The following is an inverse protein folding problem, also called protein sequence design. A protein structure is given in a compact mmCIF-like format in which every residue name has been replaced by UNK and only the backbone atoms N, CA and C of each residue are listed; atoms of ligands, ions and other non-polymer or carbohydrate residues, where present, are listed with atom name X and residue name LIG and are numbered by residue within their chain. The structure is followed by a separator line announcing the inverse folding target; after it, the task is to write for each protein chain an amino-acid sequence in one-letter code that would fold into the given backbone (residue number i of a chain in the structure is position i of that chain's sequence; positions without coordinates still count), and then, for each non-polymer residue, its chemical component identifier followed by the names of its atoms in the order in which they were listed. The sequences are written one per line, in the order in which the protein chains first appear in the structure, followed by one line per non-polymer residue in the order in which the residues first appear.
data_IF_002368273491
#
_entry.id   IF_002368273491
#
_cell.length_a   1.000
_cell.length_b   1.000
_cell.length_c   1.000
_cell.angle_alpha   90.00
_cell.angle_beta   90.00
_cell.angle_gamma   90.00
#
_symmetry.space_group_name_H-M   'P 1'
#
loop_
_entity.id
_entity.type
_entity.pdbx_description
1 polymer ?
#
# COMPACT_ATOMS: atom_id res chain seq x y z
N UNK A 1 44.11 -2.63 21.56
CA UNK A 1 43.09 -2.78 22.51
C UNK A 1 41.96 -2.04 23.16
N UNK A 2 42.85 -1.14 24.53
CA UNK A 2 42.01 -0.49 24.93
C UNK A 2 41.82 0.95 24.76
N UNK A 3 42.50 1.10 23.49
CA UNK A 3 42.23 2.74 23.08
C UNK A 3 41.24 2.43 21.81
N UNK A 4 40.76 0.88 21.39
CA UNK A 4 40.11 1.13 20.17
C UNK A 4 38.85 1.12 20.71
N UNK A 5 38.84 0.05 21.84
CA UNK A 5 37.27 -0.05 22.72
C UNK A 5 37.23 1.27 23.10
N UNK A 6 37.86 2.34 23.68
CA UNK A 6 37.67 3.36 23.63
C UNK A 6 36.64 4.10 22.41
N UNK A 7 37.60 4.69 21.08
CA UNK A 7 37.00 4.81 20.33
C UNK A 7 35.36 4.53 19.82
N UNK A 8 35.15 2.92 20.19
CA UNK A 8 34.29 2.17 19.46
C UNK A 8 33.09 2.99 20.52
N UNK A 9 33.61 2.93 21.90
CA UNK A 9 32.44 2.84 22.88
C UNK A 9 31.95 4.49 22.71
N UNK A 10 32.38 5.52 22.82
CA UNK A 10 32.46 7.02 22.01
C UNK A 10 31.60 7.07 21.00
N UNK A 11 31.81 6.15 19.89
CA UNK A 11 31.03 6.13 18.40
C UNK A 11 29.94 5.41 18.95
N UNK A 12 29.65 4.73 19.29
CA UNK A 12 28.08 3.98 19.62
C UNK A 12 27.40 5.00 20.50
N UNK A 13 28.11 5.48 21.43
CA UNK A 13 27.13 6.46 22.55
C UNK A 13 27.09 7.75 21.39
N UNK A 14 27.79 8.41 20.59
CA UNK A 14 27.32 9.37 19.47
C UNK A 14 26.21 9.04 18.66
N UNK A 15 26.50 7.16 18.06
CA UNK A 15 25.09 7.08 17.42
C UNK A 15 23.73 7.12 17.77
N UNK A 16 23.66 6.20 19.39
CA UNK A 16 22.76 6.36 20.34
C UNK A 16 21.78 7.40 20.35
N UNK A 17 22.71 8.36 20.51
CA UNK A 17 22.11 9.98 21.17
C UNK A 17 21.44 10.86 19.51
N UNK A 18 22.65 10.39 18.45
CA UNK A 18 21.99 10.98 17.33
C UNK A 18 20.87 10.45 16.57
N UNK A 19 20.26 9.60 17.00
CA UNK A 19 19.31 8.49 17.17
C UNK A 19 18.04 8.97 17.65
N UNK A 20 18.44 8.86 19.01
CA UNK A 20 17.37 9.53 20.10
C UNK A 20 17.13 10.98 19.78
N UNK A 21 18.17 11.89 19.60
CA UNK A 21 17.71 13.06 19.30
C UNK A 21 16.67 13.14 17.72
N UNK A 22 16.93 12.24 17.17
CA UNK A 22 16.34 12.41 15.66
C UNK A 22 15.01 11.66 16.01
N UNK A 23 14.85 10.58 16.84
CA UNK A 23 13.72 10.01 17.24
C UNK A 23 12.64 11.15 17.86
N UNK A 24 13.22 12.06 18.59
CA UNK A 24 12.53 13.03 19.30
C UNK A 24 12.22 14.25 17.95
N UNK A 25 12.86 14.24 17.49
CA UNK A 25 12.51 15.77 16.83
C UNK A 25 11.69 14.98 15.32
N UNK A 26 10.89 14.34 15.29
CA UNK A 26 10.87 13.31 14.41
C UNK A 26 9.20 13.82 13.77
N UNK A 27 8.48 13.51 15.64
CA UNK A 27 7.07 13.65 15.38
C UNK A 27 6.91 15.35 14.96
N UNK A 28 7.59 16.27 15.51
CA UNK A 28 7.30 17.66 15.28
C UNK A 28 7.44 18.02 13.83
N UNK A 29 8.27 17.77 13.14
CA UNK A 29 8.65 17.91 11.62
C UNK A 29 7.26 16.81 11.19
N UNK A 30 7.29 15.63 11.31
CA UNK A 30 5.80 14.94 10.53
C UNK A 30 4.62 15.95 10.82
N UNK A 31 4.32 16.43 11.99
CA UNK A 31 3.22 17.18 12.19
C UNK A 31 3.20 19.03 11.60
N UNK A 32 4.35 19.73 11.47
CA UNK A 32 4.41 20.54 10.51
C UNK A 32 4.42 19.83 8.86
N UNK A 33 4.83 19.15 8.65
CA UNK A 33 4.46 18.68 7.15
C UNK A 33 3.01 18.24 6.69
N UNK A 34 2.36 17.54 8.03
CA UNK A 34 0.80 17.57 8.00
C UNK A 34 0.04 19.37 7.82
N UNK A 35 0.56 19.41 8.27
CA UNK A 35 -0.14 21.40 8.47
C UNK A 35 0.32 21.90 7.35
N UNK A 36 0.87 21.95 6.85
CA UNK A 36 1.60 22.21 5.87
C UNK A 36 0.80 21.34 4.43
N UNK A 37 0.25 20.39 4.72
CA UNK A 37 -0.30 19.51 3.39
C UNK A 37 0.91 18.59 2.41
N UNK A 38 1.60 18.31 3.09
CA UNK A 38 3.05 18.16 2.55
C UNK A 38 3.17 16.32 2.90
N UNK A 39 2.02 16.15 3.20
CA UNK A 39 1.98 14.72 3.59
C UNK A 39 0.15 14.37 3.59
N UNK A 40 -0.02 13.47 2.05
CA UNK A 40 -1.21 13.05 2.55
C UNK A 40 -1.76 11.72 2.78
N UNK A 41 -0.54 11.33 3.15
CA UNK A 41 -0.57 9.59 3.12
C UNK A 41 -1.19 9.44 4.53
N UNK A 42 -1.09 9.86 5.16
CA UNK A 42 -1.91 9.49 6.34
C UNK A 42 -3.05 9.41 6.62
N UNK A 43 -4.23 9.56 6.02
CA UNK A 43 -5.56 9.95 5.79
C UNK A 43 -5.95 8.20 5.59
N UNK A 44 -6.86 7.94 7.36
CA UNK A 44 -7.82 6.56 6.95
C UNK A 44 -7.99 5.93 5.82
N UNK A 45 -8.12 5.06 5.65
CA UNK A 45 -8.68 4.10 4.09
C UNK A 45 -10.61 4.38 4.59
N UNK A 46 -11.38 4.76 4.30
CA UNK A 46 -13.03 4.50 4.40
C UNK A 46 -13.02 3.31 4.14
N UNK A 47 -13.65 1.99 4.46
CA UNK A 47 -14.02 0.88 4.22
C UNK A 47 -12.94 0.04 4.27
N UNK A 48 -11.71 0.13 4.73
CA UNK A 48 -10.44 -0.82 4.52
C UNK A 48 -11.07 -1.46 5.83
N UNK A 49 -10.50 -3.00 6.08
CA UNK A 49 -10.41 -3.71 7.39
C UNK A 49 -9.44 -2.84 8.43
N UNK A 50 -9.45 -2.90 9.24
CA UNK A 50 -8.50 -1.90 10.45
C UNK A 50 -7.60 -2.29 10.81
N UNK A 51 -7.01 -3.75 10.32
CA UNK A 51 -5.90 -3.93 10.34
C UNK A 51 -5.00 -3.33 9.37
N UNK A 52 -5.23 -3.25 8.15
CA UNK A 52 -4.81 -2.10 7.16
C UNK A 52 -4.58 -0.71 7.27
N UNK A 53 -5.75 -0.18 7.80
CA UNK A 53 -5.92 1.17 8.56
C UNK A 53 -4.35 1.33 9.63
N UNK A 54 -4.14 0.10 10.34
CA UNK A 54 -3.11 0.35 11.63
C UNK A 54 -1.91 0.08 11.00
N UNK A 55 -1.62 -0.77 10.04
CA UNK A 55 -0.73 -1.40 9.63
C UNK A 55 0.25 0.04 8.85
N UNK A 56 -0.86 0.33 7.79
CA UNK A 56 -0.38 1.60 7.08
C UNK A 56 -0.34 2.76 7.35
N UNK A 57 -1.17 3.08 8.89
CA UNK A 57 -0.60 4.37 9.22
C UNK A 57 0.75 4.25 10.22
N UNK A 58 1.06 3.12 10.47
CA UNK A 58 1.60 2.74 12.11
C UNK A 58 3.14 2.71 11.52
N UNK A 59 4.06 2.23 10.65
CA UNK A 59 5.40 2.14 10.06
C UNK A 59 5.18 2.56 8.09
N UNK A 60 5.66 2.94 7.77
CA UNK A 60 5.68 3.95 6.87
C UNK A 60 5.88 2.75 5.58
N UNK A 61 7.62 2.32 5.94
CA UNK A 61 7.59 1.28 5.15
C UNK A 61 6.90 -0.05 5.40
N UNK A 62 6.16 0.11 5.78
CA UNK A 62 5.16 -1.32 6.09
C UNK A 62 4.09 -1.20 4.96
N UNK A 63 3.51 0.28 4.89
CA UNK A 63 2.59 0.30 3.53
C UNK A 63 3.13 0.22 2.78
N UNK A 64 4.13 0.28 1.90
CA UNK A 64 4.75 -0.27 0.90
C UNK A 64 4.77 -2.17 0.77
N UNK A 65 5.10 -2.89 1.88
CA UNK A 65 4.91 -4.11 1.86
C UNK A 65 3.52 -4.65 1.53
N UNK A 66 2.78 -4.13 2.40
CA UNK A 66 1.77 -4.39 2.47
C UNK A 66 0.73 -4.19 1.04
N UNK A 67 1.06 -3.20 0.14
CA UNK A 67 0.78 -2.89 -1.32
C UNK A 67 0.86 -3.90 -2.31
N UNK A 68 2.63 -4.40 -1.61
CA UNK A 68 2.91 -5.09 -2.87
C UNK A 68 2.31 -6.66 -2.53
N UNK A 69 2.31 -6.90 -1.23
CA UNK A 69 1.11 -8.32 -1.08
C UNK A 69 0.24 -8.04 -2.07
N UNK A 70 -0.60 -6.96 -1.23
CA UNK A 70 -2.41 -6.80 -2.24
C UNK A 70 -2.01 -6.51 -3.98
N UNK A 71 -0.45 -6.41 -4.10
CA UNK A 71 -0.55 -6.29 -5.77
C UNK A 71 -0.68 -8.28 -6.43
N UNK A 72 0.36 -9.08 -5.50
CA UNK A 72 0.49 -10.33 -6.06
C UNK A 72 -0.99 -10.84 -5.80
N UNK A 73 -1.55 -10.40 -4.82
CA UNK A 73 -3.16 -11.06 -4.65
C UNK A 73 -3.80 -10.32 -5.53
N UNK A 74 -3.77 -9.23 -6.09
CA UNK A 74 -5.12 -9.58 -7.65
C UNK A 74 -4.48 -9.91 -8.53
N UNK A 75 -2.93 -9.98 -8.49
CA UNK A 75 -2.59 -10.71 -10.06
C UNK A 75 -2.51 -12.14 -9.90
N UNK A 76 -2.44 -12.64 -8.93
CA UNK A 76 -3.19 -14.44 -8.61
C UNK A 76 -4.72 -14.39 -8.99
N UNK A 77 -5.14 -13.61 -8.34
CA UNK A 77 -6.89 -14.12 -8.59
C UNK A 77 -7.54 -13.27 -10.17
N UNK A 78 -6.86 -12.60 -10.86
CA UNK A 78 -6.39 -12.08 -12.14
C UNK A 78 -6.43 -13.45 -13.25
N UNK A 79 -5.36 -13.70 -12.88
CA UNK A 79 -4.71 -15.09 -13.57
C UNK A 79 -5.58 -16.30 -13.55
N UNK A 80 -6.72 -16.18 -12.19
CA UNK A 80 -7.99 -17.66 -11.63
C UNK A 80 -8.84 -17.06 -12.49
N UNK A 81 -8.92 -15.61 -13.24
CA UNK A 81 -10.18 -15.10 -13.67
C UNK A 81 -11.26 -14.56 -12.96
N UNK A 82 -10.89 -14.38 -11.57
CA UNK A 82 -11.72 -13.89 -10.42
C UNK A 82 -11.72 -12.04 -10.38
N UNK A 83 -11.89 -11.96 -11.46
CA UNK A 83 -12.25 -10.06 -12.05
C UNK A 83 -13.61 -9.28 -10.96
N UNK A 84 -14.20 -9.65 -10.22
CA UNK A 84 -14.83 -8.97 -9.61
C UNK A 84 -14.52 -9.11 -8.20
N UNK A 85 -13.53 -10.16 -7.88
CA UNK A 85 -12.49 -10.25 -6.29
C UNK A 85 -11.82 -9.16 -6.56
N UNK A 86 -11.25 -9.02 -7.79
CA UNK A 86 -9.88 -8.44 -7.92
C UNK A 86 -10.36 -6.55 -8.08
N UNK A 87 -12.00 -6.15 -7.87
CA UNK A 87 -12.30 -5.15 -7.51
C UNK A 87 -12.13 -4.38 -5.81
N UNK A 88 -12.61 -5.24 -5.21
CA UNK A 88 -12.48 -4.66 -3.88
C UNK A 88 -10.92 -4.82 -3.24
N UNK A 89 -10.48 -5.48 -3.75
CA UNK A 89 -8.55 -4.84 -3.35
C UNK A 89 -8.32 -3.93 -3.91
N UNK A 90 -8.34 -3.74 -5.67
CA UNK A 90 -7.82 -2.53 -6.62
C UNK A 90 -8.17 -1.24 -6.11
N UNK A 91 -9.64 -1.77 -5.10
CA UNK A 91 -10.30 -0.05 -4.77
C UNK A 91 -9.55 0.26 -3.44
N UNK A 92 -8.91 -0.51 -2.75
CA UNK A 92 -8.52 -0.68 -1.36
C UNK A 92 -6.48 -0.01 -1.91
N UNK A 93 -6.23 -0.43 -3.19
CA UNK A 93 -4.78 0.20 -3.11
C UNK A 93 -5.00 1.63 -4.32
N UNK A 94 -5.98 2.03 -4.61
CA UNK A 94 -5.89 3.17 -5.08
C UNK A 94 -6.32 4.33 -3.86
N UNK A 95 -6.75 4.02 -2.77
CA UNK A 95 -6.76 4.56 -1.69
C UNK A 95 -5.24 4.80 -0.84
N UNK A 96 -4.62 3.32 -1.07
CA UNK A 96 -3.28 3.56 -0.66
C UNK A 96 -2.16 3.79 -1.07
N UNK A 97 -2.66 4.20 -2.50
CA UNK A 97 -1.72 4.61 -3.47
C UNK A 97 -2.38 5.41 -4.75
N UNK A 98 -3.02 6.54 -4.11
CA UNK A 98 -3.72 7.28 -5.00
C UNK A 98 -2.72 8.35 -6.24
N UNK A 99 -1.93 8.31 -5.93
CA UNK A 99 -0.58 9.55 -6.61
C UNK A 99 -0.32 8.06 -8.07
N UNK A 100 -0.34 6.82 -7.72
CA UNK A 100 0.42 5.68 -8.64
C UNK A 100 -0.77 5.62 -9.60
N UNK A 101 -0.72 6.24 -11.09
CA UNK A 101 -1.64 5.68 -12.49
C UNK A 101 -2.03 4.72 -12.70
N UNK A 102 -0.78 3.99 -12.55
CA UNK A 102 -1.08 2.29 -13.05
C UNK A 102 -2.01 1.47 -12.19
N UNK A 103 -2.38 1.79 -10.87
CA UNK A 103 -3.58 1.50 -10.47
C UNK A 103 -4.67 1.46 -10.84
N UNK A 104 -5.07 3.21 -11.39
CA UNK A 104 -6.26 3.76 -12.01
C UNK A 104 -6.48 2.74 -13.39
N UNK A 105 -5.27 2.68 -14.12
CA UNK A 105 -5.35 1.78 -15.44
C UNK A 105 -5.70 0.55 -15.11
N UNK A 106 -5.35 0.08 -14.62
CA UNK A 106 -5.04 -1.35 -14.18
C UNK A 106 -6.64 -2.16 -14.10
N UNK A 107 -7.23 -0.74 -12.62
CA UNK A 107 -8.49 -1.11 -12.14
C UNK A 107 -9.26 -0.43 -13.29
N UNK A 108 -9.47 0.15 -14.36
CA UNK A 108 -10.34 0.42 -15.25
C UNK A 108 -10.27 -0.65 -16.39
N UNK A 109 -8.86 -1.12 -16.79
CA UNK A 109 -9.36 -2.32 -17.70
C UNK A 109 -9.96 -3.33 -17.21
N UNK A 110 -9.92 -3.98 -16.09
CA UNK A 110 -10.75 -5.10 -15.46
C UNK A 110 -11.58 -4.74 -15.57
N UNK A 111 -12.47 -3.77 -14.98
CA UNK A 111 -13.73 -3.15 -15.33
C UNK A 111 -14.46 -3.61 -16.09
N UNK A 112 -13.67 -2.55 -17.49
CA UNK A 112 -14.51 -2.23 -18.41
C UNK A 112 -14.17 -2.99 -19.85
N UNK A 113 -13.72 -4.32 -19.41
CA UNK A 113 -13.01 -4.64 -20.85
C UNK A 113 -13.55 -6.40 -20.01
N UNK A 114 -12.32 -6.97 -19.30
CA UNK A 114 -12.45 -8.47 -18.41
C UNK A 114 -13.59 -8.97 -17.75
N UNK A 115 -14.55 -7.73 -17.03
CA UNK A 115 -15.81 -8.20 -16.60
C UNK A 115 -16.71 -8.42 -17.92
N UNK A 116 -16.53 -7.36 -18.93
CA UNK A 116 -17.83 -7.13 -20.22
C UNK A 116 -17.72 -8.06 -21.14
N UNK A 117 -16.10 -9.47 -21.08
CA UNK A 117 -16.19 -10.18 -21.93
C UNK A 117 -16.40 -11.65 -21.43
N UNK A 118 -16.22 -11.30 -19.93
CA UNK A 118 -16.64 -12.51 -19.15
C UNK A 118 -18.63 -12.51 -19.22
N UNK A 119 -19.10 -11.67 -19.32
CA UNK A 119 -20.28 -11.63 -19.24
C UNK A 119 -20.78 -12.22 -20.05
N UNK A 120 -21.51 -13.51 -20.25
CA UNK A 120 -22.24 -14.11 -21.56
C UNK A 120 -23.90 -13.83 -21.23
N UNK A 121 -24.00 -13.50 -22.49
CA UNK A 121 -25.67 -13.11 -22.36
C UNK A 121 -26.43 -14.22 -22.36
N UNK A 122 -27.67 -14.28 -22.19
CA UNK A 122 -28.89 -15.75 -21.83
C UNK A 122 -28.47 -16.08 -23.45
N UNK A 123 -28.41 -15.44 -24.78
CA UNK A 123 -28.63 -15.79 -25.77
C UNK A 123 -27.40 -16.30 -26.13
N UNK A 124 -26.05 -15.88 -25.97
CA UNK A 124 -25.00 -17.41 -26.62
C UNK A 124 -24.56 -18.40 -25.79
N UNK A 125 -24.97 -18.58 -24.32
CA UNK A 125 -25.69 -19.72 -23.70
C UNK A 125 -26.77 -20.82 -24.41
N UNK A 126 -27.49 -20.19 -24.65
CA UNK A 126 -28.81 -20.66 -25.69
C UNK A 126 -28.26 -21.46 -27.10
N UNK A 127 -27.62 -20.27 -27.69
CA UNK A 127 -26.72 -21.30 -28.98
C UNK A 127 -25.56 -22.13 -29.14
N UNK A 128 -24.88 -22.45 -27.67
CA UNK A 128 -23.95 -23.61 -27.74
C UNK A 128 -24.60 -24.38 -27.24
N UNK A 129 -25.66 -24.85 -26.32
CA UNK A 129 -26.19 -26.00 -25.94
C UNK A 129 -26.78 -26.72 -27.05
N UNK A 130 -27.58 -25.72 -28.09
CA UNK A 130 -28.43 -26.07 -29.22
C UNK A 130 -27.29 -26.88 -30.35
#
# INVERSE_FOLDING_TARGET
MLQDRVKQIIATGIAITSVTAGGFMLPSILQEAEDNTLRYTNNIVDGAPDWINTVGMSIGALRGLLIDYLWIKIHQMQQDGLYFEVMADADLITKLQPRFPQVWVFHAHNMAYNISVMTHTIEEILVEVL
#
